data_IF_620206056580
#
_entry.id   IF_620206056580
#
_cell.length_a   1.000
_cell.length_b   1.000
_cell.length_c   1.000
_cell.angle_alpha   90.00
_cell.angle_beta   90.00
_cell.angle_gamma   90.00
#
_symmetry.space_group_name_H-M   'P 1'
#
loop_
_entity.id
_entity.type
_entity.pdbx_description
1 polymer ?
#
# COMPACT_ATOMS: atom_id res chain seq x y z
N UNK A 1 -14.72 21.08 -3.51
CA UNK A 1 -13.52 20.07 -3.59
C UNK A 1 -14.29 19.49 -2.55
N UNK A 2 -14.57 17.51 -2.56
CA UNK A 2 -15.29 16.70 -1.59
C UNK A 2 -13.93 16.55 -0.86
N UNK A 3 -14.15 16.98 0.86
CA UNK A 3 -13.02 16.71 2.05
C UNK A 3 -13.24 15.50 2.09
N UNK A 4 -13.00 14.34 1.49
CA UNK A 4 -12.22 12.94 1.77
C UNK A 4 -11.63 12.18 2.88
N UNK A 5 -12.10 11.88 4.09
CA UNK A 5 -11.36 11.35 5.55
C UNK A 5 -11.51 10.30 5.18
N UNK A 6 -10.88 9.56 3.90
CA UNK A 6 -10.32 8.14 4.33
C UNK A 6 -9.06 7.99 2.84
N UNK A 7 -8.47 6.85 2.82
CA UNK A 7 -7.13 6.58 2.44
C UNK A 7 -7.76 5.72 1.40
N UNK A 8 -8.81 4.75 1.49
CA UNK A 8 -9.25 3.84 1.02
C UNK A 8 -10.20 4.09 -0.69
N UNK A 9 -9.76 3.64 -1.99
CA UNK A 9 -10.27 4.25 -3.17
C UNK A 9 -11.68 3.79 -3.06
N UNK A 10 -12.27 2.69 -2.66
CA UNK A 10 -13.32 2.11 -2.28
C UNK A 10 -14.12 3.09 -1.69
N UNK A 11 -13.88 3.56 -0.52
CA UNK A 11 -14.56 4.37 0.78
C UNK A 11 -14.84 5.55 -0.34
N UNK A 12 -13.74 6.64 -1.04
CA UNK A 12 -13.71 7.52 -1.56
C UNK A 12 -14.82 7.05 -2.73
N UNK A 13 -14.88 6.39 -3.73
CA UNK A 13 -16.10 6.01 -4.29
C UNK A 13 -17.41 6.03 -3.83
N UNK A 14 -17.81 5.16 -2.83
CA UNK A 14 -18.94 4.43 -2.19
C UNK A 14 -19.96 6.26 -2.04
N UNK A 15 -18.91 7.11 -1.02
CA UNK A 15 -19.05 8.14 -0.57
C UNK A 15 -19.12 9.36 -1.80
N UNK A 16 -18.81 9.10 -3.42
CA UNK A 16 -18.71 10.54 -4.23
C UNK A 16 -20.20 10.08 -4.68
N UNK A 17 -20.57 8.32 -4.75
CA UNK A 17 -21.69 7.93 -5.48
C UNK A 17 -23.20 8.19 -4.56
N UNK A 18 -22.93 8.45 -3.80
CA UNK A 18 -24.21 8.41 -2.49
C UNK A 18 -24.40 9.83 -2.80
N UNK A 19 -23.53 11.37 -2.74
CA UNK A 19 -23.42 12.45 -2.85
C UNK A 19 -23.82 12.96 -3.82
N UNK A 20 -23.99 12.01 -5.17
CA UNK A 20 -24.35 12.46 -6.58
C UNK A 20 -25.46 11.52 -6.91
N UNK A 21 -26.13 10.70 -6.36
CA UNK A 21 -26.51 9.58 -6.83
C UNK A 21 -26.75 9.19 -8.14
N UNK A 22 -25.50 8.70 -8.33
CA UNK A 22 -25.14 7.63 -9.91
C UNK A 22 -24.51 6.21 -9.26
N UNK A 23 -25.03 5.48 -10.17
CA UNK A 23 -24.61 3.92 -10.14
C UNK A 23 -22.99 4.08 -10.86
N UNK A 24 -22.93 4.42 -11.24
CA UNK A 24 -21.82 4.52 -12.76
C UNK A 24 -20.59 5.67 -12.55
N UNK A 25 -19.55 5.60 -12.61
CA UNK A 25 -18.79 7.12 -12.70
C UNK A 25 -17.89 6.79 -14.04
N UNK A 26 -18.18 8.03 -14.87
CA UNK A 26 -16.74 7.56 -16.24
C UNK A 26 -15.44 7.60 -15.04
N UNK A 27 -14.43 6.93 -16.05
CA UNK A 27 -13.10 6.28 -15.28
C UNK A 27 -13.17 5.52 -14.66
N UNK A 28 -13.85 5.46 -13.76
CA UNK A 28 -13.88 3.97 -12.52
C UNK A 28 -14.42 2.66 -12.59
N UNK A 29 -13.73 1.34 -13.47
CA UNK A 29 -13.66 0.03 -13.17
C UNK A 29 -13.80 -0.18 -11.96
N UNK A 30 -15.03 -1.45 -11.22
CA UNK A 30 -14.93 -2.27 -10.29
C UNK A 30 -14.74 -3.86 -10.86
N UNK A 31 -14.41 -4.53 -10.37
CA UNK A 31 -14.33 -5.80 -10.41
C UNK A 31 -14.38 -6.16 -8.08
N UNK A 32 -15.71 -7.04 -8.26
CA UNK A 32 -15.97 -7.65 -7.05
C UNK A 32 -15.35 -9.18 -6.97
N UNK A 33 -14.65 -9.98 -6.39
CA UNK A 33 -14.57 -11.22 -5.94
C UNK A 33 -15.16 -11.51 -5.00
N UNK A 34 -15.89 -12.16 -4.36
CA UNK A 34 -16.04 -13.24 -3.15
C UNK A 34 -14.93 -14.40 -2.90
N UNK A 35 -14.27 -14.56 -2.08
CA UNK A 35 -13.26 -15.79 -2.00
C UNK A 35 -14.26 -16.78 -0.96
N UNK A 36 -15.10 -16.17 0.26
CA UNK A 36 -15.78 -16.42 1.41
C UNK A 36 -16.35 -15.52 1.68
N UNK A 37 -17.58 -16.17 2.85
CA UNK A 37 -18.34 -15.16 3.59
C UNK A 37 -17.26 -14.07 4.39
N UNK A 38 -15.92 -14.31 4.58
CA UNK A 38 -14.99 -13.59 5.82
C UNK A 38 -14.42 -12.73 4.72
N UNK A 39 -14.16 -12.86 3.55
CA UNK A 39 -12.81 -12.66 2.89
C UNK A 39 -13.19 -11.98 1.01
N UNK A 40 -13.48 -10.51 0.99
CA UNK A 40 -13.46 -9.94 -0.22
C UNK A 40 -12.20 -9.67 -0.91
N UNK A 41 -11.99 -9.53 -2.12
CA UNK A 41 -11.46 -8.88 -3.02
C UNK A 41 -12.38 -7.90 -3.50
N UNK A 42 -11.76 -6.50 -3.47
CA UNK A 42 -12.42 -5.25 -4.89
C UNK A 42 -11.06 -4.84 -4.91
N UNK A 43 -11.57 -4.67 -6.72
CA UNK A 43 -10.37 -4.20 -7.86
C UNK A 43 -11.22 -2.53 -7.70
N UNK A 44 -10.31 -1.53 -7.60
CA UNK A 44 -10.93 -0.58 -8.56
C UNK A 44 -10.16 0.43 -9.62
N UNK A 45 -10.03 0.47 -10.51
CA UNK A 45 -9.36 0.94 -11.59
C UNK A 45 -9.81 2.23 -12.31
N UNK A 46 -9.12 3.29 -11.92
CA UNK A 46 -9.24 4.76 -12.31
C UNK A 46 -8.68 4.54 -13.86
N UNK A 47 -8.87 4.75 -14.78
CA UNK A 47 -8.76 4.75 -16.20
C UNK A 47 -8.38 6.60 -16.88
N UNK A 48 -9.06 7.45 -16.28
CA UNK A 48 -9.12 8.55 -17.01
C UNK A 48 -9.05 9.40 -15.70
N UNK A 49 -8.95 10.96 -16.53
CA UNK A 49 -9.43 12.07 -15.43
C UNK A 49 -10.26 12.41 -14.96
N UNK A 50 -11.63 11.81 -15.67
CA UNK A 50 -12.62 12.42 -14.50
C UNK A 50 -13.37 11.30 -13.57
N UNK A 51 -12.53 10.20 -13.62
CA UNK A 51 -12.34 8.86 -12.11
C UNK A 51 -11.34 10.01 -11.32
N UNK A 52 -9.86 10.25 -11.72
CA UNK A 52 -8.99 10.86 -10.90
C UNK A 52 -9.87 11.97 -10.04
N UNK A 53 -10.83 12.52 -10.77
CA UNK A 53 -11.19 14.24 -10.22
C UNK A 53 -12.46 13.68 -9.18
N UNK A 54 -13.22 12.45 -10.12
CA UNK A 54 -14.44 12.24 -9.04
C UNK A 54 -13.79 11.67 -8.18
N UNK A 55 -12.65 10.57 -7.46
CA UNK A 55 -12.45 10.66 -6.10
C UNK A 55 -11.16 10.87 -5.52
N UNK A 56 -10.58 11.46 -6.57
CA UNK A 56 -8.87 12.40 -6.05
C UNK A 56 -8.63 11.56 -5.38
N UNK A 57 -7.99 10.25 -6.31
CA UNK A 57 -6.65 9.53 -6.08
C UNK A 57 -6.67 8.90 -7.70
N UNK A 58 -5.27 8.96 -7.85
CA UNK A 58 -4.38 8.73 -9.51
C UNK A 58 -4.88 7.93 -10.02
N UNK A 59 -4.94 8.21 -11.11
CA UNK A 59 -4.91 7.05 -12.32
C UNK A 59 -4.23 5.76 -12.05
N UNK A 60 -5.00 4.39 -11.95
CA UNK A 60 -4.32 3.34 -11.21
C UNK A 60 -5.01 2.48 -11.03
N UNK A 61 -4.07 1.45 -10.32
CA UNK A 61 -5.20 0.09 -10.29
C UNK A 61 -5.27 0.35 -8.58
N UNK A 62 -6.36 -0.23 -8.09
CA UNK A 62 -6.68 -0.22 -6.25
C UNK A 62 -7.28 -1.38 -5.73
N UNK A 63 -6.32 -2.43 -5.23
CA UNK A 63 -7.18 -3.71 -5.15
C UNK A 63 -6.94 -3.45 -3.19
N UNK A 64 -8.70 -3.88 -2.69
CA UNK A 64 -9.10 -4.00 -1.40
C UNK A 64 -9.25 -5.21 -1.14
N UNK A 65 -8.44 -6.02 0.13
CA UNK A 65 -8.98 -6.83 0.66
C UNK A 65 -9.43 -6.88 1.87
N UNK A 66 -10.64 -7.26 1.75
CA UNK A 66 -11.25 -7.12 3.14
C UNK A 66 -11.59 -8.63 3.91
N UNK A 67 -10.73 -8.17 4.98
CA UNK A 67 -10.87 -9.93 5.87
C UNK A 67 -11.94 -9.35 6.66
N UNK A 68 -12.79 -10.23 6.57
CA UNK A 68 -14.16 -9.80 8.55
C UNK A 68 -13.40 -10.45 9.32
N UNK A 69 -13.74 -9.43 10.34
CA UNK A 69 -12.98 -10.53 11.79
C UNK A 69 -11.79 -11.03 11.95
N UNK A 70 -10.82 -10.28 11.38
CA UNK A 70 -9.27 -10.92 11.47
C UNK A 70 -8.80 -11.25 13.02
N UNK A 71 -9.11 -10.30 13.67
CA UNK A 71 -8.82 -10.51 14.88
C UNK A 71 -9.16 -11.61 15.63
N UNK A 72 -10.55 -12.99 15.58
CA UNK A 72 -10.87 -13.90 15.62
C UNK A 72 -10.72 -14.50 14.33
N UNK A 73 -10.04 -14.71 13.50
CA UNK A 73 -9.80 -15.80 12.33
C UNK A 73 -9.11 -16.40 12.79
N UNK A 74 -9.09 -17.72 12.13
CA UNK A 74 -8.40 -19.20 12.67
C UNK A 74 -7.22 -19.01 11.87
N UNK A 75 -6.21 -19.62 12.21
CA UNK A 75 -5.09 -19.76 11.06
C UNK A 75 -5.06 -20.02 9.80
N UNK A 76 -6.17 -21.08 9.22
CA UNK A 76 -5.91 -21.29 7.84
C UNK A 76 -7.05 -20.39 7.42
N UNK A 77 -7.76 -18.87 7.79
CA UNK A 77 -8.47 -17.93 7.32
C UNK A 77 -6.99 -16.99 6.75
N UNK A 78 -6.32 -16.75 7.88
CA UNK A 78 -5.22 -15.90 7.84
C UNK A 78 -3.77 -16.28 6.97
N UNK A 79 -3.79 -17.69 6.66
CA UNK A 79 -3.24 -18.27 5.59
C UNK A 79 -4.01 -17.93 4.15
N UNK A 80 -4.72 -18.30 4.02
CA UNK A 80 -5.79 -17.94 2.89
C UNK A 80 -5.73 -16.47 2.87
N UNK A 81 -5.54 -15.80 3.26
CA UNK A 81 -5.57 -14.00 3.34
C UNK A 81 -4.30 -13.67 2.84
N UNK A 82 -3.09 -14.39 3.70
CA UNK A 82 -2.03 -14.09 3.15
C UNK A 82 -1.60 -14.68 1.39
N UNK A 83 -2.05 -15.83 1.20
CA UNK A 83 -1.94 -16.41 -0.51
C UNK A 83 -2.71 -15.35 -1.02
N UNK A 84 -3.98 -15.00 -0.98
CA UNK A 84 -4.40 -13.85 -1.84
C UNK A 84 -3.80 -12.63 -2.19
N UNK A 85 -2.94 -12.05 -0.85
CA UNK A 85 -2.20 -10.97 -0.76
C UNK A 85 -0.73 -10.97 -1.67
N UNK A 86 -0.44 -12.30 -1.65
CA UNK A 86 0.90 -12.48 -2.61
C UNK A 86 0.09 -12.86 -4.11
N UNK A 87 -0.84 -13.49 -4.40
CA UNK A 87 -1.47 -13.61 -6.22
C UNK A 87 -1.44 -12.15 -6.27
N UNK A 88 -2.03 -10.92 -5.67
CA UNK A 88 -2.26 -9.80 -6.18
C UNK A 88 -1.41 -9.51 -6.43
N UNK A 89 -0.54 -9.58 -5.43
CA UNK A 89 0.73 -8.68 -5.06
C UNK A 89 1.85 -8.86 -6.51
N UNK A 90 1.59 -10.17 -6.87
CA UNK A 90 2.25 -11.06 -7.51
C UNK A 90 1.90 -10.41 -9.16
N UNK A 91 0.50 -10.29 -9.15
CA UNK A 91 0.11 -9.63 -10.50
C UNK A 91 0.72 -8.40 -10.55
N UNK A 92 0.52 -7.59 -9.69
CA UNK A 92 0.57 -5.91 -9.65
C UNK A 92 2.39 -5.68 -10.40
N UNK A 93 3.19 -6.62 -9.72
CA UNK A 93 4.39 -6.72 -9.58
C UNK A 93 5.12 -7.27 -11.01
N UNK A 94 4.36 -8.09 -11.98
CA UNK A 94 4.49 -8.58 -12.94
C UNK A 94 4.18 -7.65 -14.08
N UNK A 95 3.69 -6.52 -13.56
CA UNK A 95 3.21 -5.39 -14.74
C UNK A 95 3.95 -4.38 -14.93
N UNK A 96 5.08 -4.06 -14.04
CA UNK A 96 5.92 -3.01 -14.10
C UNK A 96 7.36 -3.50 -13.50
N UNK A 97 7.68 -4.67 -13.73
CA UNK A 97 9.26 -5.50 -13.69
C UNK A 97 8.86 -7.34 -13.90
N UNK A 98 10.13 -7.42 -14.18
CA UNK A 98 10.64 -8.79 -14.91
C UNK A 98 10.82 -9.45 -13.44
N UNK A 99 11.13 -10.86 -13.65
CA UNK A 99 11.14 -11.76 -12.55
C UNK A 99 12.47 -11.32 -11.58
N UNK A 100 13.57 -10.88 -12.24
CA UNK A 100 14.95 -10.83 -11.77
C UNK A 100 14.98 -9.24 -11.06
N UNK A 101 14.41 -8.21 -11.99
CA UNK A 101 14.53 -6.78 -11.28
C UNK A 101 14.61 -7.05 -9.91
N UNK A 102 15.68 -5.88 -9.30
CA UNK A 102 15.81 -5.98 -8.10
C UNK A 102 14.48 -4.75 -7.85
N UNK A 103 14.55 -5.23 -5.76
CA UNK A 103 13.09 -4.46 -5.56
C UNK A 103 13.60 -3.57 -4.16
N UNK A 104 13.28 -2.77 -3.94
CA UNK A 104 13.31 -2.22 -2.74
C UNK A 104 12.10 -2.21 -2.01
N UNK A 105 12.06 -2.96 -0.89
CA UNK A 105 10.74 -2.76 0.11
C UNK A 105 11.23 -1.72 1.67
N UNK A 106 10.06 -0.98 1.48
CA UNK A 106 10.25 0.21 2.64
C UNK A 106 9.15 0.49 3.24
N UNK A 107 9.47 0.03 4.77
CA UNK A 107 8.67 0.36 5.80
C UNK A 107 8.51 1.28 6.68
N UNK A 108 7.56 2.52 5.98
CA UNK A 108 7.04 3.70 6.64
C UNK A 108 6.40 3.69 7.84
N UNK A 109 6.60 4.40 8.86
CA UNK A 109 6.54 4.57 9.86
C UNK A 109 6.94 4.47 11.11
N UNK A 110 6.62 5.00 12.45
CA UNK A 110 7.69 4.40 13.98
C UNK A 110 7.36 4.01 14.30
N UNK A 111 8.25 2.72 14.79
CA UNK A 111 8.41 1.65 15.39
C UNK A 111 7.78 1.95 16.84
N UNK A 112 7.75 2.68 17.53
CA UNK A 112 7.61 2.92 19.23
C UNK A 112 6.31 3.35 19.08
N UNK A 113 5.35 3.66 17.85
CA UNK A 113 3.95 4.67 18.28
C UNK A 113 2.97 3.53 17.33
N UNK A 114 2.10 2.53 17.94
CA UNK A 114 1.74 1.45 17.78
C UNK A 114 0.52 1.33 15.81
N UNK A 115 -0.03 2.10 16.01
CA UNK A 115 -0.78 2.57 15.08
C UNK A 115 0.17 2.89 13.79
N UNK A 116 1.74 3.66 13.66
CA UNK A 116 2.19 3.52 13.25
C UNK A 116 3.12 2.63 12.69
N UNK A 117 3.36 1.83 13.66
CA UNK A 117 4.52 0.58 13.42
C UNK A 117 4.32 -0.71 12.72
N UNK A 118 3.32 -0.67 11.69
CA UNK A 118 3.51 -1.80 10.46
C UNK A 118 4.43 -1.84 10.27
N UNK A 119 4.33 -0.76 9.40
CA UNK A 119 5.68 -1.00 7.87
C UNK A 119 7.27 -1.50 9.05
N UNK A 120 7.29 -0.23 9.55
CA UNK A 120 8.88 -1.15 10.74
C UNK A 120 8.89 -2.37 10.69
N UNK A 121 8.11 -2.92 11.08
CA UNK A 121 7.68 -4.28 11.87
C UNK A 121 7.77 -5.27 10.95
N UNK A 122 7.15 -5.16 9.52
CA UNK A 122 7.03 -5.75 8.44
C UNK A 122 8.93 -6.27 7.90
N UNK A 123 9.21 -4.74 7.64
CA UNK A 123 10.80 -5.03 7.72
C UNK A 123 11.75 -5.93 7.89
N UNK A 124 11.07 -5.95 9.67
CA UNK A 124 12.15 -6.86 10.09
C UNK A 124 11.84 -8.34 10.09
N UNK A 125 10.70 -8.75 9.27
CA UNK A 125 10.25 -10.28 9.09
C UNK A 125 10.51 -10.09 7.08
N UNK A 126 11.21 -9.22 6.65
CA UNK A 126 11.61 -9.57 4.72
C UNK A 126 13.14 -10.33 4.89
N UNK A 127 12.43 -11.32 3.91
CA UNK A 127 14.42 -11.73 4.02
C UNK A 127 14.54 -11.22 2.45
N UNK A 128 15.82 -10.69 2.94
CA UNK A 128 16.56 -9.74 2.28
C UNK A 128 17.61 -10.56 1.49
N UNK A 129 17.57 -10.60 0.29
CA UNK A 129 18.73 -11.29 -0.61
C UNK A 129 19.59 -10.70 -1.37
N UNK A 130 19.15 -9.62 -2.04
CA UNK A 130 20.22 -8.95 -2.61
C UNK A 130 21.87 -9.16 -2.00
N UNK A 131 22.29 -8.59 -0.81
CA UNK A 131 23.78 -9.25 -0.54
C UNK A 131 24.28 -10.18 -0.64
N UNK A 132 23.12 -11.32 -0.85
CA UNK A 132 23.38 -12.72 -0.95
C UNK A 132 23.74 -13.22 -2.63
N UNK A 133 22.88 -12.55 -3.16
CA UNK A 133 23.10 -12.75 -4.89
C UNK A 133 24.14 -11.95 -5.27
N UNK A 134 24.79 -11.09 -4.79
CA UNK A 134 25.43 -10.43 -5.13
C UNK A 134 27.42 -10.94 -4.00
N UNK A 135 27.32 -11.32 -3.20
CA UNK A 135 28.53 -12.12 -2.76
C UNK A 135 28.42 -13.07 -2.33
N UNK A 136 27.10 -13.94 -1.94
CA UNK A 136 27.05 -15.41 -2.07
C UNK A 136 26.55 -16.18 -2.65
N UNK A 137 25.96 -15.95 -3.92
CA UNK A 137 25.56 -16.92 -5.34
C UNK A 137 25.37 -18.06 -4.64
N UNK A 138 26.28 -18.89 -4.60
CA UNK A 138 26.00 -20.42 -4.54
C UNK A 138 25.16 -21.33 -3.22
N UNK A 139 25.02 -19.60 -2.41
CA UNK A 139 24.00 -20.52 -1.42
C UNK A 139 22.30 -19.89 -1.35
N UNK A 140 22.31 -19.89 -2.42
CA UNK A 140 20.68 -19.17 -2.79
C UNK A 140 19.66 -19.40 -4.32
N UNK A 141 18.65 -19.83 -4.25
CA UNK A 141 18.21 -20.34 -5.50
C UNK A 141 18.67 -19.49 -6.96
N UNK A 142 18.79 -19.78 -8.18
CA UNK A 142 19.83 -19.16 -9.11
C UNK A 142 17.91 -18.30 -9.42
N UNK A 143 16.91 -18.58 -9.26
CA UNK A 143 15.44 -18.09 -9.06
C UNK A 143 15.29 -16.78 -8.68
N UNK A 144 16.01 -17.04 -7.20
CA UNK A 144 15.71 -15.74 -6.53
C UNK A 144 15.79 -14.25 -6.78
N UNK A 145 14.75 -13.47 -6.23
CA UNK A 145 15.16 -11.93 -6.92
C UNK A 145 16.13 -11.17 -5.67
N UNK A 146 16.46 -10.00 -5.94
CA UNK A 146 17.19 -9.55 -5.36
C UNK A 146 16.46 -8.36 -4.73
N UNK A 147 16.24 -8.63 -2.93
CA UNK A 147 15.58 -7.94 -2.70
C UNK A 147 16.11 -7.03 -1.45
N UNK A 148 16.01 -5.49 -1.35
CA UNK A 148 16.39 -5.08 0.13
C UNK A 148 15.18 -4.59 0.63
N UNK A 149 15.85 -3.87 2.28
CA UNK A 149 14.77 -3.74 2.63
C UNK A 149 15.64 -2.18 3.37
N UNK A 150 14.46 -1.31 3.96
CA UNK A 150 14.78 -0.60 4.75
C UNK A 150 13.48 0.08 5.31
N UNK A 151 13.59 0.68 6.79
CA UNK A 151 13.15 1.88 7.54
C UNK A 151 13.27 2.81 8.49
N UNK A 152 12.98 4.19 7.26
CA UNK A 152 13.79 5.40 7.44
C UNK A 152 13.31 5.64 8.75
N UNK A 153 12.28 5.64 8.89
CA UNK A 153 11.88 6.28 10.32
C UNK A 153 11.48 7.19 9.62
N UNK A 154 10.80 8.42 11.06
CA UNK A 154 9.97 9.39 10.30
C UNK A 154 10.77 10.74 10.63
N UNK A 155 9.83 11.87 10.00
CA UNK A 155 10.63 13.48 10.00
C UNK A 155 11.12 14.13 11.82
N UNK A 156 9.76 13.57 12.38
CA UNK A 156 10.26 13.76 14.02
C UNK A 156 11.20 13.03 14.56
N UNK A 157 11.97 12.05 14.78
CA UNK A 157 12.65 11.34 14.82
C UNK A 157 14.53 11.57 13.92
N UNK A 158 14.05 11.85 13.08
CA UNK A 158 15.51 11.56 11.37
C UNK A 158 15.76 13.03 11.30
N UNK A 159 15.02 14.34 11.28
CA UNK A 159 14.90 15.37 10.80
C UNK A 159 15.22 15.81 9.56
N UNK A 160 15.01 14.63 8.60
CA UNK A 160 14.95 14.33 7.49
C UNK A 160 13.74 13.82 7.03
N UNK A 161 13.22 13.90 5.78
CA UNK A 161 11.65 14.11 5.08
C UNK A 161 11.92 12.51 4.59
N UNK A 162 10.96 11.67 4.82
CA UNK A 162 11.65 10.30 3.95
C UNK A 162 11.72 10.25 2.45
N UNK A 163 11.33 10.95 1.72
CA UNK A 163 11.56 11.10 -0.25
C UNK A 163 12.87 11.03 0.38
N UNK A 164 13.31 12.65 0.96
CA UNK A 164 15.12 12.42 0.81
C UNK A 164 15.62 11.27 1.23
N UNK A 165 15.75 10.82 1.65
CA UNK A 165 16.06 9.35 2.34
C UNK A 165 16.26 8.16 1.46
N UNK A 166 15.01 8.20 0.58
CA UNK A 166 14.37 7.22 -0.87
C UNK A 166 15.26 7.66 -1.65
N UNK A 167 15.22 8.95 -2.31
CA UNK A 167 16.11 9.27 -3.29
C UNK A 167 17.56 9.06 -3.30
N UNK A 168 17.81 9.43 -2.13
CA UNK A 168 19.75 8.56 -1.79
C UNK A 168 19.57 7.47 -2.00
N UNK A 169 19.27 6.64 -1.41
CA UNK A 169 18.87 4.91 -1.84
C UNK A 169 18.61 4.40 -3.22
N UNK A 170 17.75 5.54 -3.58
CA UNK A 170 17.30 4.60 -5.19
C UNK A 170 18.28 4.97 -6.32
N UNK A 171 18.94 6.53 -5.79
CA UNK A 171 20.27 6.80 -6.75
C UNK A 171 21.30 5.91 -6.71
N UNK A 172 22.00 5.34 -5.57
CA UNK A 172 22.84 4.32 -5.14
C UNK A 172 22.26 2.81 -5.17
N UNK A 173 21.34 2.13 -5.28
CA UNK A 173 20.86 1.04 -5.48
C UNK A 173 20.34 0.71 -6.58
N UNK A 174 19.70 1.49 -7.04
CA UNK A 174 19.16 1.49 -8.31
C UNK A 174 17.76 0.12 -8.73
N UNK A 175 16.89 0.34 -7.61
CA UNK A 175 16.00 -0.88 -8.33
C UNK A 175 15.31 -0.69 -9.12
N UNK A 176 14.38 -1.76 -9.89
CA UNK A 176 13.17 -1.37 -10.58
C UNK A 176 12.15 -0.89 -9.89
N UNK A 177 11.91 -1.45 -8.94
CA UNK A 177 10.72 -1.19 -8.59
C UNK A 177 10.61 -0.97 -6.58
N UNK A 178 9.61 -0.18 -6.26
CA UNK A 178 9.57 0.36 -4.96
C UNK A 178 8.49 -0.61 -4.05
N UNK A 179 8.26 -1.24 -2.95
CA UNK A 179 7.53 -0.97 -2.33
C UNK A 179 7.03 -0.38 -1.04
N UNK A 180 6.19 -0.04 -1.33
CA UNK A 180 5.78 0.77 0.19
C UNK A 180 5.05 0.07 0.98
N UNK A 181 5.25 -0.05 2.42
CA UNK A 181 4.65 -0.44 3.14
C UNK A 181 3.95 0.31 4.14
N UNK A 182 2.94 0.69 4.65
CA UNK A 182 1.99 1.78 5.88
C UNK A 182 1.08 1.30 6.40
N UNK A 183 0.34 2.35 7.52
CA UNK A 183 -0.62 2.40 7.89
C UNK A 183 -1.64 2.88 7.27
N UNK A 184 -2.55 2.71 7.35
CA UNK A 184 -3.90 3.65 6.38
C UNK A 184 -4.81 4.14 7.72
N UNK A 185 -5.67 5.32 7.33
CA UNK A 185 -6.62 5.82 7.97
C UNK A 185 -7.70 5.35 7.19
N UNK A 186 -8.76 4.64 7.79
CA UNK A 186 -10.60 4.61 7.51
C UNK A 186 -10.76 5.29 7.97
N UNK A 187 -12.43 5.12 7.39
CA UNK A 187 -13.43 5.78 7.85
C UNK A 187 -14.14 5.07 9.15
N UNK A 188 -14.18 3.57 8.54
CA UNK A 188 -15.09 2.34 9.42
C UNK A 188 -14.40 1.85 10.18
N UNK A 189 -14.65 1.91 11.59
CA UNK A 189 -14.20 0.88 12.35
C UNK A 189 -14.08 -0.24 12.21
N UNK A 190 -14.97 -0.85 11.68
CA UNK A 190 -15.31 -2.23 11.57
C UNK A 190 -13.63 -2.53 10.10
N UNK A 191 -13.45 -1.74 9.77
CA UNK A 191 -12.30 -1.59 8.88
C UNK A 191 -10.73 -1.72 9.65
N UNK A 192 -10.62 -1.41 10.39
CA UNK A 192 -9.38 -1.37 11.71
C UNK A 192 -8.95 -2.95 11.75
N UNK A 193 -7.72 -3.30 11.40
CA UNK A 193 -6.59 -4.03 10.98
C UNK A 193 -7.65 -4.99 10.22
N UNK A 194 -8.58 -5.11 9.43
CA UNK A 194 -8.89 -5.89 8.67
C UNK A 194 -9.00 -5.63 7.40
N UNK A 195 -8.61 -4.39 6.70
CA UNK A 195 -8.55 -4.10 5.32
C UNK A 195 -7.02 -3.79 4.89
N UNK A 196 -6.38 -4.36 3.90
CA UNK A 196 -5.42 -4.12 3.56
C UNK A 196 -5.87 -3.86 2.24
N UNK A 197 -4.86 -2.63 1.55
CA UNK A 197 -4.69 -2.46 0.03
C UNK A 197 -3.94 -2.23 -0.35
N UNK A 198 -3.74 -2.30 -1.62
CA UNK A 198 -2.22 -2.06 -2.87
C UNK A 198 -2.96 -1.13 -3.66
N UNK A 199 -1.43 -0.45 -4.42
CA UNK A 199 -1.99 0.42 -5.49
C UNK A 199 -0.46 0.53 -6.12
N UNK A 200 -0.79 0.96 -7.25
CA UNK A 200 0.63 1.07 -8.35
C UNK A 200 0.22 2.60 -8.44
N UNK A 201 0.18 3.22 -7.93
CA UNK A 201 0.01 4.90 -7.83
C UNK A 201 0.98 5.63 -6.90
N UNK A 202 2.05 4.19 -5.84
CA UNK A 202 2.57 5.26 -5.10
C UNK A 202 1.53 5.78 -3.62
N UNK A 203 1.94 6.63 -2.68
CA UNK A 203 1.35 7.03 -1.77
C UNK A 203 1.88 8.39 -1.53
N UNK A 204 0.79 9.38 -0.47
CA UNK A 204 1.16 10.38 0.07
C UNK A 204 1.21 10.22 1.86
N UNK A 205 2.26 9.80 1.96
CA UNK A 205 2.01 9.49 3.82
C UNK A 205 1.65 10.67 4.49
N UNK A 206 0.94 9.84 5.41
CA UNK A 206 -0.11 10.80 6.34
C UNK A 206 -1.34 11.77 5.89
N UNK A 207 -1.24 11.85 4.51
CA UNK A 207 -2.59 12.26 3.97
C UNK A 207 -4.04 11.71 4.71
N UNK A 208 -4.13 10.61 5.15
CA UNK A 208 -6.08 10.30 5.71
C UNK A 208 -5.66 10.71 6.92
N UNK A 209 -5.01 11.54 7.77
CA UNK A 209 -4.98 12.26 9.35
C UNK A 209 -4.48 13.63 8.89
N UNK A 210 -4.54 14.52 7.49
CA UNK A 210 -4.29 15.56 7.35
C UNK A 210 -3.02 16.42 7.37
N UNK A 211 -1.77 15.44 7.77
CA UNK A 211 -0.45 15.39 7.35
C UNK A 211 0.04 15.11 5.80
N UNK A 212 0.08 16.36 4.97
CA UNK A 212 0.23 15.83 4.05
C UNK A 212 2.26 16.21 3.96
N UNK A 213 2.53 15.02 3.28
CA UNK A 213 4.14 14.90 3.10
C UNK A 213 4.65 15.30 1.78
N UNK A 214 5.57 15.08 1.30
CA UNK A 214 6.01 14.98 0.03
C UNK A 214 5.79 13.73 -0.73
N UNK A 215 4.98 13.09 -1.50
CA UNK A 215 4.60 11.96 -2.05
C UNK A 215 6.01 10.87 -2.78
N UNK A 216 5.20 9.70 -2.39
CA UNK A 216 6.32 8.86 -2.89
C UNK A 216 5.73 7.86 -3.94
N UNK A 217 6.01 8.40 -5.05
CA UNK A 217 5.81 7.70 -6.43
C UNK A 217 6.29 7.66 -7.72
N UNK A 218 5.82 7.10 -8.70
CA UNK A 218 6.90 7.02 -9.75
C UNK A 218 7.43 8.46 -10.30
N UNK A 219 6.64 9.40 -10.32
CA UNK A 219 7.06 10.99 -10.51
C UNK A 219 8.17 11.64 -9.48
N UNK A 220 8.35 11.45 -8.39
CA UNK A 220 9.21 11.54 -7.41
C UNK A 220 10.51 11.16 -7.52
N UNK A 221 10.51 9.45 -7.36
CA UNK A 221 11.12 8.78 -7.98
C UNK A 221 12.29 7.97 -8.84
N UNK A 222 10.97 8.25 -10.03
CA UNK A 222 11.68 7.57 -11.83
C UNK A 222 11.78 6.16 -11.89
N UNK A 223 10.81 5.32 -10.46
CA UNK A 223 10.62 4.04 -10.78
C UNK A 223 8.85 3.89 -10.39
N UNK A 224 8.75 2.47 -11.02
CA UNK A 224 7.54 2.18 -10.26
C UNK A 224 7.28 2.27 -8.57
N UNK A 225 6.08 2.47 -7.82
CA UNK A 225 6.33 2.53 -6.84
C UNK A 225 4.91 1.39 -6.39
N UNK A 226 4.67 0.67 -5.80
CA UNK A 226 3.43 0.08 -5.00
C UNK A 226 3.49 0.19 -3.31
N UNK A 227 2.20 0.69 -3.42
CA UNK A 227 1.56 0.78 -2.07
C UNK A 227 0.94 -0.40 -1.36
N UNK A 228 1.43 -0.78 -0.43
CA UNK A 228 0.54 -2.19 0.26
C UNK A 228 0.28 -1.07 1.62
N UNK A 229 -0.85 -0.64 2.03
CA UNK A 229 -1.22 -0.54 3.15
C UNK A 229 -2.58 -0.90 3.84
N UNK A 230 -1.94 -1.34 5.40
CA UNK A 230 -3.47 -1.69 6.19
C UNK A 230 -4.09 -0.75 7.15
N UNK A 231 -5.50 -0.72 7.34
CA UNK A 231 -6.20 -0.03 8.52
C UNK A 231 -5.79 -0.30 9.93
N UNK A 232 -4.05 0.54 10.44
CA UNK A 232 -4.54 0.45 11.56
C UNK A 232 -5.43 1.76 12.70
N UNK A 233 -6.28 2.28 11.75
CA UNK A 233 -6.75 3.87 12.48
C UNK A 233 -7.95 4.17 12.14
N UNK A 234 -9.16 4.50 12.75
CA UNK A 234 -9.96 5.20 12.78
C UNK A 234 -10.56 6.51 12.38
N UNK A 235 -10.49 7.42 11.63
CA UNK A 235 -10.87 8.71 12.21
C UNK A 235 -12.00 9.04 12.72
N UNK A 236 -11.91 9.46 14.00
CA UNK A 236 -13.20 9.83 14.78
C UNK A 236 -13.55 11.68 14.64
N UNK A 237 -14.21 11.69 14.21
CA UNK A 237 -14.28 13.39 14.78
C UNK A 237 -14.66 13.28 16.10
N UNK A 238 -13.64 14.43 16.21
CA UNK A 238 -13.48 14.76 17.71
C UNK A 238 -14.82 15.91 17.71
N UNK A 239 -15.46 15.40 18.91
CA UNK A 239 -16.33 16.01 19.17
C UNK A 239 -16.04 17.26 19.89
N UNK A 240 -16.53 18.43 19.12
CA UNK A 240 -15.90 20.46 19.54
C UNK A 240 -16.89 20.60 19.96
#
# INVERSE_FOLDING_TARGET
>A
MYNFRTDLALERREIFRKNNNLEEIDGIEIENKEIDPNLKVTKVDITNQNGEQAIGKPIGTYITIDIQKLRLAEEAEIQKSAEILSEELKEIINKHIESKDDILVVGLGNIYVTPDSLGPKVINDIDVTRHIIKYLPQYIDENSRPVSAISPGVLGTTGIETLEILEGVVKEIKPKLLIVIDALASRSIERISSTIQLSDTGIVPGAGVGNTRKEISKNTLGIPVIAIRNTNSCWKRGSG
#
